data_IF_387992658619
#
_entry.id   IF_387992658619
#
_cell.length_a   1.000
_cell.length_b   1.000
_cell.length_c   1.000
_cell.angle_alpha   90.00
_cell.angle_beta   90.00
_cell.angle_gamma   90.00
#
_symmetry.space_group_name_H-M   'P 1'
#
loop_
_entity.id
_entity.type
_entity.pdbx_description
1 polymer ?
#
# COMPACT_ATOMS: atom_id res chain seq x y z
N UNK A 1 -16.64 3.15 11.11
CA UNK A 1 -16.00 2.63 10.62
C UNK A 1 -16.07 2.33 9.03
N UNK A 2 -14.76 3.23 8.75
CA UNK A 2 -14.46 3.30 7.20
C UNK A 2 -13.64 2.36 6.84
N UNK A 3 -13.74 1.34 6.35
CA UNK A 3 -12.70 0.19 5.96
C UNK A 3 -12.31 0.26 4.56
N UNK A 4 -11.20 1.02 4.41
CA UNK A 4 -10.53 1.23 3.06
C UNK A 4 -10.21 0.11 2.56
N UNK A 5 -10.19 0.27 1.39
CA UNK A 5 -10.33 -1.60 0.20
C UNK A 5 -8.86 -1.73 -0.08
N UNK A 6 -7.76 -2.18 1.31
CA UNK A 6 -7.15 -2.30 1.16
C UNK A 6 -5.82 -3.89 0.78
N UNK A 7 -5.16 -3.94 0.15
CA UNK A 7 -5.27 -5.30 -0.19
C UNK A 7 -3.51 -5.98 -0.29
N UNK A 8 -3.07 -6.47 1.17
CA UNK A 8 -1.86 -7.00 0.74
C UNK A 8 -1.24 -7.91 -0.39
N UNK A 9 -0.15 -7.34 -0.83
CA UNK A 9 0.53 -7.71 -1.89
C UNK A 9 1.97 -8.91 -1.37
N UNK A 10 1.31 -9.73 -0.80
CA UNK A 10 3.41 -10.29 -0.35
C UNK A 10 3.83 -10.83 -1.63
N UNK A 11 3.44 -10.83 -2.46
CA UNK A 11 4.17 -10.97 -4.10
C UNK A 11 5.56 -9.73 -3.65
N UNK A 12 5.05 -8.36 -3.65
CA UNK A 12 5.90 -7.53 -4.39
C UNK A 12 5.83 -6.80 -2.60
N UNK A 13 5.18 -7.35 -1.65
CA UNK A 13 5.48 -6.68 -0.46
C UNK A 13 5.51 -5.43 -0.54
N UNK A 14 3.96 -5.41 -0.84
CA UNK A 14 3.13 -3.46 -0.82
C UNK A 14 1.81 -4.09 -0.36
N UNK A 15 1.28 -2.26 -0.18
CA UNK A 15 0.25 -2.67 0.19
C UNK A 15 -0.65 -1.80 -0.56
N UNK A 16 -1.42 -2.30 -1.15
CA UNK A 16 -2.70 -1.37 -2.14
C UNK A 16 -3.57 -0.91 -1.67
N UNK A 17 -3.62 0.22 -2.51
CA UNK A 17 -4.53 1.39 -1.35
C UNK A 17 -5.38 1.62 -2.99
N UNK A 18 -6.75 0.43 -3.69
CA UNK A 18 -7.30 0.74 -4.30
C UNK A 18 -7.83 2.41 -4.68
N UNK A 19 -8.48 2.56 -3.41
CA UNK A 19 -8.92 4.46 -3.13
C UNK A 19 -8.22 5.00 -3.39
N UNK A 20 -6.77 5.01 -3.49
CA UNK A 20 -6.01 6.17 -3.90
C UNK A 20 -5.35 5.61 -5.31
N UNK A 21 -5.67 4.56 -5.23
CA UNK A 21 -4.52 3.64 -6.68
C UNK A 21 -2.87 3.81 -6.28
N UNK A 22 -2.54 3.56 -5.50
CA UNK A 22 -1.24 3.85 -5.07
C UNK A 22 -0.94 2.24 -4.41
N UNK A 23 0.38 2.25 -4.22
CA UNK A 23 0.48 0.81 -3.77
C UNK A 23 1.92 1.42 -2.86
N UNK A 24 1.91 1.09 -1.56
CA UNK A 24 3.13 1.00 -0.49
C UNK A 24 3.79 0.21 0.10
N UNK A 25 4.51 0.38 -0.56
CA UNK A 25 6.52 -0.65 -0.27
C UNK A 25 6.37 -0.89 1.60
N UNK A 26 6.45 -2.28 1.50
CA UNK A 26 6.51 -3.05 3.23
C UNK A 26 8.00 -3.13 3.37
N UNK A 27 8.45 -2.55 4.65
CA UNK A 27 10.02 -2.55 4.51
C UNK A 27 10.23 -3.50 5.63
N UNK A 28 10.51 -4.50 5.95
CA UNK A 28 10.72 -4.86 6.98
C UNK A 28 9.07 -5.84 8.04
N UNK A 29 8.19 -5.65 7.50
CA UNK A 29 7.36 -5.70 7.97
C UNK A 29 6.38 -4.77 7.97
N UNK A 30 6.40 -3.30 8.18
CA UNK A 30 6.36 -2.22 8.33
C UNK A 30 5.89 -1.34 6.68
N UNK A 31 4.41 -1.01 6.63
CA UNK A 31 4.60 -0.36 5.49
C UNK A 31 4.60 1.19 6.06
N UNK A 32 5.25 1.81 4.33
CA UNK A 32 5.50 3.09 4.42
C UNK A 32 4.30 3.52 3.54
N UNK A 33 3.79 4.07 4.60
CA UNK A 33 2.27 4.68 3.90
C UNK A 33 2.52 6.56 3.64
N UNK A 34 3.60 6.83 3.14
CA UNK A 34 3.69 8.20 2.72
C UNK A 34 3.63 7.85 1.26
N UNK A 35 3.25 8.91 0.25
CA UNK A 35 2.58 8.95 -0.39
C UNK A 35 4.01 9.28 -1.73
N UNK A 36 4.64 10.11 -1.21
CA UNK A 36 5.86 10.15 -1.93
C UNK A 36 7.16 8.99 -2.29
N UNK A 37 6.71 7.97 -1.27
CA UNK A 37 7.38 6.63 -1.74
C UNK A 37 6.52 5.58 -2.09
N UNK A 38 5.21 5.57 -2.48
CA UNK A 38 4.06 5.10 -3.11
C UNK A 38 4.18 5.08 -4.09
N UNK A 39 3.76 4.12 -5.12
CA UNK A 39 3.99 3.94 -6.57
C UNK A 39 2.16 3.71 -7.14
N UNK A 40 2.00 4.36 -8.22
CA UNK A 40 1.12 4.41 -8.78
C UNK A 40 0.74 3.09 -9.28
N UNK A 41 -0.34 2.81 -8.98
CA UNK A 41 -0.96 1.53 -10.06
C UNK A 41 -2.01 1.78 -10.75
#
# INVERSE_FOLDING_TARGET
NSKKPLTFNEETNELICKESGLAYPIKDGIPIMLPEKARKI
#
